data_IF_834677445794
#
_entry.id   IF_834677445794
#
_cell.length_a   1.000
_cell.length_b   1.000
_cell.length_c   1.000
_cell.angle_alpha   90.00
_cell.angle_beta   90.00
_cell.angle_gamma   90.00
#
_symmetry.space_group_name_H-M   'P 1'
#
loop_
_entity.id
_entity.type
_entity.pdbx_description
1 polymer ?
#
# COMPACT_ATOMS: atom_id res chain seq x y z
N UNK A 1 3.02 1.51 16.58
CA UNK A 1 2.75 1.56 14.66
C UNK A 1 4.71 2.43 15.12
N UNK A 2 5.25 0.65 14.71
CA UNK A 2 6.78 1.44 13.97
C UNK A 2 6.28 2.32 12.54
N UNK A 3 7.22 2.86 11.82
CA UNK A 3 7.08 3.50 10.59
C UNK A 3 7.46 1.91 9.79
N UNK A 4 8.20 0.89 10.14
CA UNK A 4 8.37 0.01 9.31
C UNK A 4 7.73 -0.62 9.05
N UNK A 5 6.52 -0.61 10.07
CA UNK A 5 5.45 -1.66 10.10
C UNK A 5 4.14 -1.38 9.22
N UNK A 6 4.41 -0.26 8.92
CA UNK A 6 3.14 0.97 7.65
C UNK A 6 3.01 -0.36 6.50
N UNK A 7 4.33 -0.12 5.93
CA UNK A 7 4.63 -1.37 4.39
C UNK A 7 4.32 -2.68 4.45
N UNK A 8 3.48 -3.37 4.24
CA UNK A 8 3.56 -4.74 4.26
C UNK A 8 3.67 -5.49 3.01
N UNK A 9 3.55 -5.49 2.02
CA UNK A 9 4.54 -5.11 0.73
C UNK A 9 3.67 -4.85 -0.50
N UNK A 10 4.44 -4.66 -1.69
CA UNK A 10 3.82 -4.18 -3.10
C UNK A 10 2.78 -4.99 -3.60
N UNK A 11 1.73 -4.43 -4.20
CA UNK A 11 0.50 -5.24 -4.75
C UNK A 11 0.69 -4.90 -6.81
N UNK A 12 0.98 -6.33 -6.91
CA UNK A 12 1.45 -6.64 -8.31
C UNK A 12 0.42 -7.36 -9.02
N UNK A 13 -0.16 -6.50 -9.47
CA UNK A 13 -1.26 -6.80 -10.92
C UNK A 13 -0.85 -5.80 -12.16
N UNK A 14 -1.98 -6.62 -13.18
CA UNK A 14 -1.59 -5.83 -14.62
C UNK A 14 -1.99 -4.34 -14.32
N UNK A 15 -3.42 -4.17 -13.52
CA UNK A 15 -3.73 -2.35 -13.28
C UNK A 15 -2.55 -1.83 -12.61
N UNK A 16 -2.09 -2.28 -11.59
CA UNK A 16 -0.67 -1.75 -11.03
C UNK A 16 0.12 -1.30 -12.07
N UNK A 17 0.76 -2.36 -12.38
CA UNK A 17 1.74 -1.98 -13.85
C UNK A 17 1.47 -1.02 -14.32
N UNK A 18 0.04 -0.77 -15.26
CA UNK A 18 -0.23 0.26 -15.88
C UNK A 18 -0.37 1.56 -15.20
N UNK A 19 -0.87 1.60 -13.99
CA UNK A 19 -0.46 2.61 -12.83
C UNK A 19 0.85 2.84 -13.01
N UNK A 20 2.09 2.59 -12.76
CA UNK A 20 3.60 2.75 -12.50
C UNK A 20 3.98 3.75 -13.68
N UNK A 21 3.37 3.16 -14.88
CA UNK A 21 3.95 4.14 -16.32
C UNK A 21 3.20 5.44 -15.84
N UNK A 22 2.23 5.86 -14.71
CA UNK A 22 2.12 7.33 -14.23
C UNK A 22 2.82 7.66 -13.15
N UNK A 23 4.01 6.96 -12.60
CA UNK A 23 4.55 7.08 -11.17
C UNK A 23 3.17 6.82 -10.10
N UNK A 24 2.76 6.22 -10.04
CA UNK A 24 1.74 5.63 -9.10
C UNK A 24 2.05 4.04 -8.96
N UNK A 25 2.22 4.17 -7.62
CA UNK A 25 2.73 2.75 -6.89
C UNK A 25 2.09 2.56 -5.91
N UNK A 26 1.35 0.99 -5.87
CA UNK A 26 0.41 -0.12 -4.48
C UNK A 26 1.05 -0.57 -3.89
N UNK A 27 0.51 -0.08 -2.75
CA UNK A 27 1.06 -1.18 -1.55
C UNK A 27 0.07 -1.93 -0.72
N UNK A 28 0.19 -3.22 0.00
CA UNK A 28 -0.92 -3.52 0.84
C UNK A 28 0.07 -2.68 2.72
N UNK A 29 -0.99 -2.45 3.13
CA UNK A 29 -0.63 -1.25 3.84
C UNK A 29 -1.32 -2.15 5.74
N UNK A 30 -0.59 -2.06 6.70
CA UNK A 30 -1.28 -2.12 8.12
C UNK A 30 -2.58 -1.83 8.47
N UNK A 31 -3.41 -2.23 9.15
CA UNK A 31 -5.02 -1.46 8.60
C UNK A 31 -5.40 -0.60 9.95
N UNK A 32 -4.18 0.07 10.39
CA UNK A 32 -4.35 1.02 11.44
C UNK A 32 -3.72 2.54 11.08
N UNK A 33 -2.81 2.07 9.56
CA UNK A 33 -2.13 3.07 9.63
C UNK A 33 -2.80 4.56 8.49
N UNK A 34 -2.32 5.75 9.35
CA UNK A 34 -3.01 6.79 8.76
C UNK A 34 -2.25 7.12 7.46
N UNK A 35 -2.90 8.25 6.70
CA UNK A 35 -2.24 8.58 5.40
C UNK A 35 -0.97 9.73 5.34
N UNK A 36 -0.72 10.30 6.77
CA UNK A 36 0.75 10.49 7.25
C UNK A 36 1.58 9.93 7.13
N UNK A 37 1.18 8.54 7.97
CA UNK A 37 1.97 7.52 8.45
C UNK A 37 2.90 6.95 6.87
N UNK A 38 1.62 6.73 5.87
CA UNK A 38 1.76 5.94 4.93
C UNK A 38 3.14 7.13 3.96
N UNK A 39 2.55 8.14 4.18
CA UNK A 39 3.54 9.53 3.16
C UNK A 39 4.85 9.16 3.90
N UNK A 40 5.02 9.30 5.17
CA UNK A 40 6.16 9.74 5.85
C UNK A 40 7.07 7.99 5.62
N UNK A 41 6.57 6.90 5.54
CA UNK A 41 7.38 5.61 5.42
C UNK A 41 7.56 5.18 4.00
N UNK A 42 6.47 5.65 3.44
CA UNK A 42 7.24 5.72 1.54
C UNK A 42 8.48 6.71 1.23
N UNK A 43 8.40 8.19 1.55
CA UNK A 43 9.36 8.47 1.51
C UNK A 43 10.64 8.21 2.09
N UNK A 44 10.17 7.80 3.49
CA UNK A 44 12.03 7.27 4.53
C UNK A 44 12.56 5.95 3.46
N UNK A 45 11.45 5.43 3.39
CA UNK A 45 12.00 3.83 3.09
C UNK A 45 12.53 3.93 1.58
N UNK A 46 12.16 4.58 0.35
CA UNK A 46 12.73 4.98 -0.70
C UNK A 46 13.35 6.24 -1.44
N UNK A 47 13.61 7.12 -0.01
CA UNK A 47 14.07 8.23 -0.19
C UNK A 47 13.22 9.11 -1.96
N UNK A 48 11.96 9.30 -1.52
CA UNK A 48 11.42 10.09 -2.38
C UNK A 48 10.50 11.12 -1.99
N UNK A 49 10.23 11.76 -3.02
CA UNK A 49 9.19 12.88 -2.23
C UNK A 49 7.50 12.42 -3.06
N UNK A 50 6.28 12.48 -1.96
CA UNK A 50 5.20 11.42 -2.32
C UNK A 50 4.19 12.93 -2.45
N UNK A 51 3.31 12.93 -4.29
CA UNK A 51 2.86 13.88 -4.14
C UNK A 51 1.23 13.42 -3.34
N UNK A 52 0.94 12.62 -3.28
CA UNK A 52 -0.65 12.36 -2.67
C UNK A 52 -0.69 11.11 -2.10
N UNK A 53 -1.29 10.44 -1.23
CA UNK A 53 -1.96 9.00 -1.16
C UNK A 53 -2.90 8.87 -1.04
N UNK A 54 -3.46 7.91 -1.51
CA UNK A 54 -4.58 7.49 -1.39
C UNK A 54 -4.98 5.48 -1.06
N UNK A 55 -6.11 5.85 -0.42
CA UNK A 55 -6.53 4.83 0.46
C UNK A 55 -7.37 3.94 0.48
N UNK A 56 -7.73 2.39 0.22
CA UNK A 56 -9.07 1.86 0.31
C UNK A 56 -9.29 0.51 0.80
N UNK A 57 -10.45 0.37 2.23
CA UNK A 57 -10.16 -0.61 2.85
C UNK A 57 -11.15 -1.83 2.04
N UNK A 58 -9.85 -3.04 1.58
CA UNK A 58 -10.22 -3.85 0.69
C UNK A 58 -10.89 -5.14 1.86
N UNK A 59 -12.39 -5.77 1.56
CA UNK A 59 -12.53 -6.31 2.79
C UNK A 59 -12.39 -8.18 2.20
N UNK A 60 -11.63 -8.77 3.09
CA UNK A 60 -11.21 -10.18 2.38
C UNK A 60 -12.52 -10.99 1.91
N UNK A 61 -12.20 -11.85 0.89
CA UNK A 61 -13.25 -12.34 0.15
C UNK A 61 -13.45 -13.52 1.09
N UNK A 62 -14.78 -13.66 1.70
CA UNK A 62 -15.10 -15.41 2.08
C UNK A 62 -14.93 -16.59 1.41
N UNK A 63 -14.00 -17.40 1.76
CA UNK A 63 -13.49 -18.55 1.18
C UNK A 63 -13.73 -19.79 1.63
N UNK A 64 -15.02 -20.37 0.78
CA UNK A 64 -15.16 -21.98 1.48
C UNK A 64 -13.72 -22.77 1.89
N UNK A 65 -13.58 -23.09 2.50
CA UNK A 65 -12.89 -24.38 2.84
C UNK A 65 -12.98 -25.81 2.64
N UNK A 66 -12.76 -26.56 2.17
CA UNK A 66 -13.57 -28.26 2.04
C UNK A 66 -12.85 -28.49 3.51
N UNK A 67 -13.81 -29.64 3.91
CA UNK A 67 -13.06 -30.63 4.87
C UNK A 67 -11.61 -31.45 4.49
#
# INVERSE_FOLDING_TARGET
MHLYEVLRRPLITEKNTALQTLNKYAFEIADGANKMMIKEAVEKAFKVKVMGVNVVTVRGKSKRMGR
#
